data_IF_206173972001
#
_entry.id   IF_206173972001
#
_cell.length_a   1.000
_cell.length_b   1.000
_cell.length_c   1.000
_cell.angle_alpha   90.00
_cell.angle_beta   90.00
_cell.angle_gamma   90.00
#
_symmetry.space_group_name_H-M   'P 1'
#
loop_
_entity.id
_entity.type
_entity.pdbx_description
1 polymer ?
#
# COMPACT_ATOMS: atom_id res chain seq x y z
N UNK A 1 -32.47 -19.05 22.79
CA UNK A 1 -32.02 -18.67 21.66
C UNK A 1 -30.85 -19.10 21.35
N UNK A 2 -30.72 -19.49 20.00
CA UNK A 2 -30.02 -20.39 19.65
C UNK A 2 -28.25 -19.62 18.74
N UNK A 3 -27.37 -19.42 20.12
CA UNK A 3 -26.12 -18.74 19.51
C UNK A 3 -25.31 -19.36 18.39
N UNK A 4 -26.13 -19.28 17.33
CA UNK A 4 -24.94 -19.67 16.11
C UNK A 4 -23.27 -19.04 15.99
N UNK A 5 -22.65 -20.10 16.61
CA UNK A 5 -21.24 -19.53 16.67
C UNK A 5 -20.98 -19.23 14.98
N UNK A 6 -21.20 -18.72 14.01
CA UNK A 6 -20.27 -18.30 13.17
C UNK A 6 -19.02 -18.64 13.39
N UNK A 7 -18.71 -19.93 13.03
CA UNK A 7 -17.50 -20.42 12.75
C UNK A 7 -16.57 -19.65 11.65
N UNK A 8 -15.90 -18.79 12.37
CA UNK A 8 -14.75 -18.26 11.13
C UNK A 8 -13.89 -18.91 10.56
N UNK A 9 -13.85 -19.10 9.01
CA UNK A 9 -12.82 -19.95 8.32
C UNK A 9 -11.49 -19.26 8.39
N UNK A 10 -10.66 -20.08 9.04
CA UNK A 10 -9.26 -19.59 8.48
C UNK A 10 -9.00 -20.36 7.63
N UNK A 11 -7.38 -19.40 6.95
CA UNK A 11 -6.61 -19.40 5.71
C UNK A 11 -5.22 -20.22 6.64
N UNK A 12 -4.32 -21.15 6.23
CA UNK A 12 -2.96 -21.22 6.58
C UNK A 12 -2.29 -21.70 5.54
N UNK A 13 -0.98 -20.95 5.55
CA UNK A 13 0.05 -21.55 4.16
C UNK A 13 0.49 -20.24 3.51
N UNK A 14 0.78 -20.55 2.90
CA UNK A 14 1.11 -19.58 1.43
C UNK A 14 0.63 -19.56 0.12
N UNK A 15 0.12 -18.44 -0.16
CA UNK A 15 -0.37 -18.22 -1.32
C UNK A 15 -0.06 -17.13 -2.27
N UNK A 16 0.21 -17.74 -3.28
CA UNK A 16 0.89 -16.72 -4.32
C UNK A 16 0.41 -16.27 -5.36
N UNK A 17 0.60 -15.30 -6.26
CA UNK A 17 0.30 -15.02 -7.54
C UNK A 17 1.83 -14.49 -7.53
N UNK A 18 2.14 -14.93 -9.38
CA UNK A 18 2.93 -14.35 -10.24
C UNK A 18 4.44 -13.68 -9.36
N UNK A 19 3.89 -12.26 -8.67
CA UNK A 19 4.63 -11.27 -7.92
C UNK A 19 4.34 -11.36 -6.42
N UNK A 20 3.17 -12.02 -5.79
CA UNK A 20 2.61 -11.28 -4.49
C UNK A 20 2.15 -12.54 -3.86
N UNK A 21 2.84 -12.71 -2.98
CA UNK A 21 2.55 -13.94 -1.98
C UNK A 21 1.96 -13.08 -0.64
N UNK A 22 1.14 -14.15 -0.20
CA UNK A 22 0.44 -14.33 0.96
C UNK A 22 0.66 -14.86 2.17
N UNK A 23 1.56 -15.00 3.40
CA UNK A 23 1.79 -15.98 4.52
C UNK A 23 0.14 -15.57 5.05
N UNK A 24 -0.48 -16.64 5.47
CA UNK A 24 -1.87 -16.57 6.83
C UNK A 24 -1.49 -17.48 7.70
N UNK A 25 -1.30 -16.95 8.91
CA UNK A 25 -1.12 -18.07 9.91
C UNK A 25 -2.92 -18.39 10.62
N UNK A 26 -2.55 -19.37 11.34
CA UNK A 26 -3.89 -19.90 12.56
C UNK A 26 -4.33 -19.12 13.35
N UNK A 27 -3.59 -18.18 13.78
CA UNK A 27 -3.73 -16.88 14.62
C UNK A 27 -4.47 -15.43 13.86
N UNK A 28 -4.97 -16.05 12.58
CA UNK A 28 -5.34 -14.44 11.87
C UNK A 28 -4.57 -13.37 11.90
N UNK A 29 -3.38 -13.98 11.97
CA UNK A 29 -2.35 -12.61 10.80
C UNK A 29 -1.88 -13.70 9.78
N UNK A 30 -1.48 -12.11 9.20
CA UNK A 30 -0.79 -12.47 7.79
C UNK A 30 1.07 -11.78 7.45
N UNK A 31 1.63 -12.35 6.40
CA UNK A 31 2.52 -11.97 6.05
C UNK A 31 2.31 -11.67 4.48
N UNK A 32 2.55 -10.79 3.82
CA UNK A 32 2.21 -9.71 2.44
C UNK A 32 3.83 -9.45 2.13
N UNK A 33 3.97 -9.74 0.67
CA UNK A 33 5.24 -9.15 0.21
C UNK A 33 4.65 -8.98 -1.41
N UNK A 34 5.11 -8.22 -2.23
CA UNK A 34 4.93 -8.06 -3.64
C UNK A 34 6.67 -8.24 -4.06
N UNK A 35 6.89 -8.74 -4.60
CA UNK A 35 8.73 -8.73 -5.48
C UNK A 35 8.58 -8.86 -6.77
N UNK A 36 9.30 -8.05 -7.11
CA UNK A 36 9.38 -7.53 -8.57
C UNK A 36 10.94 -8.26 -8.84
N UNK A 37 11.39 -7.63 -10.33
CA UNK A 37 12.80 -8.62 -10.83
C UNK A 37 14.29 -7.91 -9.76
N UNK A 38 14.06 -6.61 -9.12
CA UNK A 38 15.13 -6.28 -7.96
C UNK A 38 15.21 -6.12 -6.83
N UNK A 39 13.89 -7.24 -6.53
CA UNK A 39 13.53 -7.61 -4.83
C UNK A 39 11.93 -7.22 -4.56
N UNK A 40 11.85 -6.92 -3.32
CA UNK A 40 10.68 -6.52 -2.55
C UNK A 40 10.07 -5.31 -2.74
N UNK A 41 9.13 -5.24 -3.78
CA UNK A 41 8.57 -4.15 -4.27
C UNK A 41 7.77 -3.52 -2.79
N UNK A 42 6.78 -4.02 -2.01
CA UNK A 42 5.70 -3.81 -1.01
C UNK A 42 6.03 -5.18 -0.04
N UNK A 43 5.95 -4.82 1.19
CA UNK A 43 5.55 -5.78 2.08
C UNK A 43 4.69 -5.17 3.30
N UNK A 44 4.28 -6.03 3.59
CA UNK A 44 2.97 -5.84 5.38
C UNK A 44 3.04 -7.01 5.86
N UNK A 45 2.11 -7.01 7.13
CA UNK A 45 1.75 -7.84 7.83
C UNK A 45 0.49 -7.24 8.92
N UNK A 46 -0.05 -8.15 9.35
CA UNK A 46 -1.45 -7.91 10.29
C UNK A 46 -2.38 -8.52 10.32
N UNK A 47 -3.71 -8.39 10.74
CA UNK A 47 -4.62 -8.98 10.83
C UNK A 47 -5.29 -9.20 9.52
N UNK A 48 -6.14 -10.66 9.27
CA UNK A 48 -7.50 -10.80 8.58
C UNK A 48 -8.39 -11.40 9.15
N UNK A 49 -9.47 -10.74 8.51
CA UNK A 49 -10.78 -11.18 8.74
C UNK A 49 -11.41 -12.44 7.34
N UNK A 50 -11.67 -13.47 7.55
CA UNK A 50 -12.35 -14.11 6.20
C UNK A 50 -13.71 -13.95 6.86
N UNK A 51 -14.51 -13.89 5.96
CA UNK A 51 -16.18 -14.23 6.31
C UNK A 51 -16.41 -14.83 4.84
N UNK A 52 -17.67 -15.18 5.11
CA UNK A 52 -18.31 -16.24 3.58
C UNK A 52 -17.82 -15.42 2.40
N UNK A 53 -18.21 -13.95 2.07
CA UNK A 53 -17.82 -13.65 0.79
C UNK A 53 -16.64 -12.59 0.87
N UNK A 54 -16.19 -12.35 1.90
CA UNK A 54 -15.50 -11.24 1.96
C UNK A 54 -14.03 -11.82 2.77
N UNK A 55 -12.65 -11.30 2.58
CA UNK A 55 -11.08 -11.13 2.87
C UNK A 55 -11.23 -9.77 3.43
N UNK A 56 -10.77 -9.64 4.61
CA UNK A 56 -10.46 -8.48 5.19
C UNK A 56 -8.84 -8.64 5.38
N UNK A 57 -8.16 -7.24 5.20
CA UNK A 57 -6.42 -7.34 5.56
C UNK A 57 -6.64 -6.25 6.25
N UNK A 58 -6.19 -5.78 7.26
CA UNK A 58 -5.70 -5.19 8.11
C UNK A 58 -4.06 -5.22 8.86
N UNK A 59 -3.45 -4.15 7.87
CA UNK A 59 -2.17 -3.81 8.23
C UNK A 59 -1.25 -3.41 9.63
N UNK A 60 -2.05 -3.76 9.95
CA UNK A 60 -1.79 -2.59 11.69
C UNK A 60 -0.22 -3.29 12.25
N UNK A 61 0.14 -4.37 11.85
CA UNK A 61 1.46 -5.23 12.60
C UNK A 61 2.68 -4.98 11.35
N UNK A 62 2.30 -4.27 10.75
CA UNK A 62 3.64 -3.92 9.55
C UNK A 62 5.01 -3.23 10.63
N UNK A 63 6.11 -3.67 10.57
CA UNK A 63 7.09 -2.43 10.92
C UNK A 63 7.67 -1.87 10.05
N UNK A 64 7.87 -0.72 9.91
CA UNK A 64 8.29 0.30 9.24
C UNK A 64 9.90 -0.17 8.62
N UNK A 65 10.69 -0.93 8.07
CA UNK A 65 12.27 -0.65 7.33
C UNK A 65 12.61 0.56 6.53
N UNK A 66 11.99 1.13 6.42
CA UNK A 66 11.82 2.38 5.22
C UNK A 66 11.74 4.09 5.16
N UNK A 67 12.06 4.29 4.75
CA UNK A 67 12.01 6.04 5.23
C UNK A 67 10.70 6.74 5.43
N UNK A 68 9.30 6.26 4.69
CA UNK A 68 8.10 6.61 4.79
C UNK A 68 7.28 5.59 4.51
N UNK A 69 5.93 5.72 4.53
CA UNK A 69 4.66 4.67 4.41
C UNK A 69 3.80 6.24 3.99
N UNK A 70 2.78 5.22 3.00
CA UNK A 70 1.31 5.73 2.43
C UNK A 70 0.36 5.60 2.56
N UNK A 71 -0.89 6.23 2.85
CA UNK A 71 -2.35 5.60 2.80
C UNK A 71 -2.85 6.74 1.62
N UNK A 72 -3.06 6.07 1.00
CA UNK A 72 -3.78 6.53 -0.43
C UNK A 72 -5.21 6.50 -0.66
N UNK A 73 -6.07 7.51 -0.94
CA UNK A 73 -7.33 6.97 -1.23
C UNK A 73 -7.79 7.52 -2.45
N UNK A 74 -8.35 6.74 -3.40
CA UNK A 74 -8.46 7.47 -4.76
C UNK A 74 -10.17 7.46 -5.23
N UNK A 75 -9.66 8.64 -5.93
CA UNK A 75 -11.70 9.21 -6.03
C UNK A 75 -11.72 9.81 -7.64
N UNK A 76 -12.79 9.55 -8.38
CA UNK A 76 -12.49 10.01 -9.99
C UNK A 76 -13.73 11.26 -9.71
N UNK A 77 -13.00 12.70 -10.41
CA UNK A 77 -13.76 13.33 -10.87
C UNK A 77 -14.32 13.93 -12.02
N UNK A 78 -15.25 14.54 -12.11
CA UNK A 78 -15.82 14.56 -13.68
C UNK A 78 -14.95 16.16 -13.92
N UNK A 79 -13.92 17.05 -13.62
CA UNK A 79 -13.27 17.84 -14.10
C UNK A 79 -12.14 17.44 -15.25
N UNK A 80 -11.83 18.63 -16.01
CA UNK A 80 -10.39 18.37 -16.86
C UNK A 80 -9.00 18.44 -15.88
N UNK A 81 -9.29 18.67 -14.80
CA UNK A 81 -7.78 18.15 -13.76
C UNK A 81 -8.34 17.50 -12.67
N UNK A 82 -7.39 17.02 -12.32
CA UNK A 82 -7.21 16.00 -10.79
C UNK A 82 -6.55 16.84 -9.67
N UNK A 83 -7.54 16.48 -8.28
CA UNK A 83 -7.03 17.17 -7.47
C UNK A 83 -5.94 16.30 -6.49
N UNK A 84 -4.67 16.42 -6.17
CA UNK A 84 -3.70 15.52 -5.50
C UNK A 84 -4.27 16.42 -3.77
N UNK A 85 -4.29 15.84 -2.97
CA UNK A 85 -4.22 16.26 -1.63
C UNK A 85 -3.60 15.73 -0.66
N UNK A 86 -2.70 16.09 -0.17
CA UNK A 86 -1.13 15.66 0.85
C UNK A 86 -1.79 16.04 1.96
N UNK A 87 -1.64 14.82 3.09
CA UNK A 87 -1.35 15.36 4.62
C UNK A 87 0.21 14.61 4.69
N UNK A 88 0.93 15.57 5.15
CA UNK A 88 2.23 14.88 5.82
C UNK A 88 2.74 15.06 7.32
N UNK A 89 2.63 14.02 7.59
CA UNK A 89 3.39 13.52 8.94
C UNK A 89 4.38 12.66 9.37
N UNK A 90 5.05 12.98 10.85
CA UNK A 90 6.06 12.03 11.40
C UNK A 90 5.44 10.72 11.80
N UNK A 91 6.41 9.69 12.23
CA UNK A 91 5.58 8.32 12.59
C UNK A 91 4.56 8.38 13.87
N UNK A 92 4.60 9.62 14.22
CA UNK A 92 3.73 9.72 15.68
C UNK A 92 3.14 10.61 15.56
N UNK A 93 2.08 10.72 13.92
CA UNK A 93 0.93 11.48 13.47
C UNK A 93 1.38 13.02 13.91
N UNK A 94 2.60 13.51 13.56
CA UNK A 94 2.69 15.19 13.96
C UNK A 94 2.97 15.83 12.69
N UNK A 95 2.29 16.89 12.40
CA UNK A 95 2.25 17.45 11.27
C UNK A 95 4.15 17.42 10.68
N UNK A 96 4.23 17.73 9.16
CA UNK A 96 5.84 17.90 8.64
C UNK A 96 5.56 19.35 7.85
N UNK A 97 5.32 20.51 8.69
CA UNK A 97 5.58 21.93 7.62
C UNK A 97 6.94 21.55 6.87
N UNK A 98 6.93 22.65 5.80
CA UNK A 98 7.99 22.74 5.18
C UNK A 98 8.48 21.91 4.41
N UNK A 99 7.49 20.53 4.08
CA UNK A 99 8.09 19.25 3.56
C UNK A 99 7.93 19.51 1.55
N UNK A 100 8.91 19.90 1.05
CA UNK A 100 8.64 19.78 -0.47
C UNK A 100 8.37 18.92 -0.93
N UNK A 101 7.30 19.36 -1.79
CA UNK A 101 6.52 17.84 -2.92
C UNK A 101 7.01 18.40 -4.21
N UNK A 102 7.35 16.90 -4.77
CA UNK A 102 7.41 17.21 -6.51
C UNK A 102 6.38 16.09 -6.98
N UNK A 103 6.08 16.51 -7.95
CA UNK A 103 5.05 15.36 -9.18
C UNK A 103 5.83 15.34 -10.18
N UNK A 104 6.56 14.84 -10.40
CA UNK A 104 7.15 14.55 -12.01
C UNK A 104 6.28 13.49 -12.95
N UNK A 105 6.34 14.30 -14.08
CA UNK A 105 5.01 14.17 -15.21
C UNK A 105 5.91 14.47 -16.46
N UNK A 106 6.00 13.33 -17.26
CA UNK A 106 6.96 13.23 -18.06
C UNK A 106 8.24 14.39 -18.24
N UNK A 107 8.29 14.91 -18.89
CA UNK A 107 8.92 15.98 -19.09
C UNK A 107 9.35 17.04 -18.08
N UNK A 108 8.06 17.59 -17.59
CA UNK A 108 7.78 18.63 -16.44
C UNK A 108 7.53 17.76 -14.58
N UNK A 109 7.55 19.32 -14.38
CA UNK A 109 7.56 19.12 -13.04
C UNK A 109 6.59 20.38 -12.14
N UNK A 110 5.58 19.65 -11.40
CA UNK A 110 4.80 20.65 -10.44
C UNK A 110 5.55 20.22 -9.17
N UNK A 111 5.20 21.66 -8.21
CA UNK A 111 5.71 21.26 -6.41
C UNK A 111 4.48 21.93 -5.75
N UNK A 112 4.78 21.62 -4.62
CA UNK A 112 4.60 22.41 -3.41
C UNK A 112 5.27 22.23 -1.93
N UNK A 113 4.75 22.83 -1.34
CA UNK A 113 5.75 22.81 -0.01
C UNK A 113 4.49 22.71 1.34
N UNK A 114 4.65 21.81 1.63
CA UNK A 114 3.60 21.69 2.95
C UNK A 114 3.31 23.00 3.92
N UNK A 115 2.05 23.00 4.56
CA UNK A 115 1.73 24.47 5.36
C UNK A 115 2.14 23.81 6.71
N UNK A 116 1.58 24.60 7.56
CA UNK A 116 2.12 24.14 9.04
C UNK A 116 1.28 23.51 9.79
N UNK A 117 0.34 22.38 8.97
CA UNK A 117 -0.54 21.92 9.22
C UNK A 117 -0.37 20.70 8.35
N UNK A 118 0.72 20.12 7.66
CA UNK A 118 1.64 19.77 7.12
C UNK A 118 0.75 19.28 5.68
N UNK A 119 0.10 20.00 5.29
CA UNK A 119 -0.86 19.93 3.99
C UNK A 119 -0.33 20.62 2.94
N UNK A 120 -0.82 19.65 1.48
CA UNK A 120 -0.15 20.22 0.49
C UNK A 120 -1.60 20.02 -0.58
N UNK A 121 -2.01 20.87 -1.56
CA UNK A 121 -2.65 20.08 -2.87
C UNK A 121 -1.88 20.97 -3.80
N UNK A 122 -1.81 19.92 -4.77
CA UNK A 122 -1.70 20.04 -6.17
C UNK A 122 -2.63 19.67 -6.60
N UNK A 123 -3.21 20.86 -8.28
CA UNK A 123 -4.26 21.02 -9.19
C UNK A 123 -3.26 20.48 -10.22
N UNK A 124 -3.58 19.41 -11.27
CA UNK A 124 -3.05 19.22 -12.37
C UNK A 124 -4.13 19.05 -13.74
N UNK A 125 -3.73 19.14 -14.73
CA UNK A 125 -4.47 18.40 -16.16
C UNK A 125 -4.15 17.09 -15.79
N UNK A 126 -5.52 16.40 -16.47
CA UNK A 126 -6.09 15.16 -16.93
C UNK A 126 -4.95 14.13 -17.86
N UNK A 127 -3.97 13.51 -17.70
CA UNK A 127 -3.51 12.91 -18.97
C UNK A 127 -3.36 11.27 -18.50
N UNK A 128 -3.90 10.55 -19.55
CA UNK A 128 -3.77 9.43 -19.50
C UNK A 128 -1.85 8.49 -20.21
N UNK A 129 -1.41 9.32 -20.45
CA UNK A 129 0.03 9.12 -21.26
C UNK A 129 1.02 9.16 -20.30
N UNK A 130 1.29 10.13 -18.74
CA UNK A 130 2.73 10.21 -18.43
C UNK A 130 2.59 9.08 -17.65
N UNK A 131 4.15 8.69 -17.29
CA UNK A 131 4.13 8.38 -16.13
C UNK A 131 4.86 9.05 -15.41
N UNK A 132 4.34 9.02 -13.96
CA UNK A 132 4.31 10.14 -13.11
C UNK A 132 4.47 9.37 -11.63
N UNK A 133 5.49 10.52 -10.82
CA UNK A 133 5.24 9.89 -9.43
C UNK A 133 5.24 11.02 -8.64
N UNK A 134 5.50 10.71 -7.11
CA UNK A 134 5.33 12.10 -6.46
C UNK A 134 7.16 11.62 -5.34
N UNK A 135 7.86 12.75 -5.44
CA UNK A 135 8.94 12.98 -4.17
C UNK A 135 8.42 13.38 -3.00
N UNK A 136 9.05 13.52 -2.21
CA UNK A 136 8.59 13.89 -0.80
C UNK A 136 10.44 14.25 -0.13
N UNK A 137 10.51 15.65 0.23
CA UNK A 137 11.84 16.10 0.92
C UNK A 137 11.48 16.73 2.41
N UNK A 138 12.12 16.32 3.07
CA UNK A 138 11.70 16.50 4.49
C UNK A 138 13.81 16.44 5.31
N UNK A 139 13.71 17.15 5.32
CA UNK A 139 15.32 17.60 6.20
C UNK A 139 16.29 16.65 4.73
N UNK A 140 16.55 15.78 5.59
CA UNK A 140 18.01 14.71 4.29
C UNK A 140 17.24 13.48 4.45
N UNK A 141 15.95 13.29 4.74
CA UNK A 141 15.02 12.21 4.04
C UNK A 141 14.07 12.43 3.05
N UNK A 142 14.61 11.13 1.77
CA UNK A 142 13.84 11.66 0.66
C UNK A 142 12.85 10.36 0.50
N UNK A 143 11.46 10.19 0.50
CA UNK A 143 10.56 9.68 0.07
C UNK A 143 10.05 9.80 -1.41
N UNK A 144 9.23 8.32 -1.82
CA UNK A 144 8.99 8.09 -3.33
C UNK A 144 7.72 7.43 -3.23
N UNK A 145 6.86 7.98 -4.03
CA UNK A 145 5.60 6.98 -4.36
C UNK A 145 5.87 7.02 -5.90
N UNK A 146 5.76 5.70 -6.32
CA UNK A 146 6.33 5.18 -7.50
C UNK A 146 5.11 5.80 -8.54
N UNK A 147 4.10 6.04 -8.36
CA UNK A 147 2.88 5.72 -9.30
C UNK A 147 1.74 6.50 -9.16
N UNK A 148 1.33 7.51 -10.23
CA UNK A 148 0.40 8.07 -9.88
C UNK A 148 -0.54 8.51 -11.29
N UNK A 149 -1.50 7.94 -11.49
CA UNK A 149 -2.39 7.98 -12.37
C UNK A 149 -3.06 9.44 -12.69
N UNK A 150 -2.72 10.33 -13.22
CA UNK A 150 -3.12 11.63 -14.01
C UNK A 150 -4.71 11.53 -14.15
N UNK A 151 -5.17 10.75 -14.28
CA UNK A 151 -6.83 10.83 -14.49
C UNK A 151 -7.93 10.63 -13.18
N UNK A 152 -6.67 9.92 -12.06
CA UNK A 152 -7.74 10.01 -10.84
C UNK A 152 -7.52 11.27 -10.24
N UNK A 153 -8.47 11.40 -8.87
CA UNK A 153 -7.84 12.70 -7.49
C UNK A 153 -7.58 12.05 -6.48
N UNK A 154 -6.47 12.43 -5.67
CA UNK A 154 -5.61 11.50 -5.00
C UNK A 154 -6.18 12.24 -3.15
N UNK A 155 -6.33 11.60 -2.14
CA UNK A 155 -6.20 12.15 -0.81
C UNK A 155 -4.89 10.69 0.18
N UNK A 156 -3.48 11.80 0.05
CA UNK A 156 -2.67 10.78 0.55
C UNK A 156 -2.46 11.19 1.96
N UNK A 157 -2.09 10.39 2.96
CA UNK A 157 -1.60 10.54 3.97
C UNK A 157 0.50 9.39 3.84
N UNK A 158 0.74 10.77 4.18
CA UNK A 158 1.77 10.47 4.00
C UNK A 158 2.36 10.30 5.47
N UNK A 159 3.66 9.35 5.57
CA UNK A 159 4.29 9.26 7.28
C UNK A 159 5.83 8.80 6.83
N UNK A 160 6.64 10.14 7.16
CA UNK A 160 8.72 10.43 7.15
C UNK A 160 8.65 10.40 8.01
N UNK A 161 10.12 9.44 7.85
CA UNK A 161 10.76 9.30 9.61
C UNK A 161 11.90 11.23 8.99
N UNK A 162 11.91 11.09 10.74
CA UNK A 162 12.92 12.78 10.80
C UNK A 162 13.78 12.16 10.88
N UNK A 163 14.36 11.06 11.16
CA UNK A 163 15.87 10.56 11.04
C UNK A 163 16.67 9.53 9.63
N UNK A 164 17.36 10.34 9.28
CA UNK A 164 17.87 9.52 7.57
C UNK A 164 17.79 7.94 7.91
N UNK A 165 17.56 7.72 7.20
CA UNK A 165 17.31 6.15 6.63
C UNK A 165 18.66 5.69 6.64
N UNK A 166 19.33 5.18 7.28
CA UNK A 166 20.80 4.72 6.94
C UNK A 166 21.31 3.25 5.78
N UNK A 167 20.44 2.22 6.14
CA UNK A 167 19.89 1.50 5.47
C UNK A 167 19.11 1.37 3.74
N UNK A 168 20.06 0.85 3.01
CA UNK A 168 19.91 0.87 1.50
C UNK A 168 18.30 -0.09 1.09
N UNK A 169 17.80 0.90 -0.12
CA UNK A 169 16.40 0.71 -0.12
C UNK A 169 16.29 -0.51 -1.08
N UNK A 170 17.02 -1.29 0.06
CA UNK A 170 16.66 -2.92 -0.79
C UNK A 170 15.12 -3.81 -0.45
N UNK A 171 14.24 -3.23 0.92
CA UNK A 171 13.59 -3.44 1.42
C UNK A 171 11.91 -3.38 0.73
N UNK A 172 12.07 -2.51 -0.22
CA UNK A 172 10.76 -2.14 -0.50
C UNK A 172 9.85 -0.89 0.04
N UNK A 173 8.47 -0.67 -0.56
CA UNK A 173 7.54 -0.21 0.54
C UNK A 173 7.06 -0.58 1.58
N UNK A 174 6.70 -0.09 2.67
CA UNK A 174 5.92 -0.54 3.98
C UNK A 174 3.83 -0.15 3.67
N UNK A 175 3.60 -1.42 3.78
CA UNK A 175 2.05 -1.55 3.75
C UNK A 175 1.61 -1.02 4.80
N UNK A 176 1.47 0.21 5.92
CA UNK A 176 1.21 0.50 7.03
C UNK A 176 -0.33 0.74 7.57
N UNK A 177 -0.91 0.60 8.17
CA UNK A 177 -2.42 1.10 8.94
C UNK A 177 -3.31 1.16 7.29
N UNK A 178 -3.02 0.41 7.08
CA UNK A 178 -3.93 0.38 5.67
C UNK A 178 -4.98 -1.02 5.71
N UNK A 179 -6.06 -0.73 5.29
CA UNK A 179 -7.05 -1.69 5.30
C UNK A 179 -7.52 -1.96 3.46
N UNK A 180 -6.97 -3.65 3.19
CA UNK A 180 -7.40 -3.99 1.79
C UNK A 180 -8.81 -4.56 2.04
N UNK A 181 -9.67 -4.93 0.94
CA UNK A 181 -11.12 -5.49 1.27
C UNK A 181 -10.80 -6.12 -0.23
N UNK A 182 -10.97 -7.34 -0.28
CA UNK A 182 -11.54 -8.25 -1.27
C UNK A 182 -12.89 -8.67 -1.65
N UNK A 183 -13.68 -8.99 -2.62
CA UNK A 183 -15.06 -10.29 -2.72
C UNK A 183 -14.64 -11.68 -2.97
N UNK A 184 -14.66 -12.51 -2.01
CA UNK A 184 -14.30 -13.64 -2.06
C UNK A 184 -14.87 -14.41 -3.40
N UNK A 185 -14.54 -15.04 -4.48
CA UNK A 185 -15.21 -15.56 -5.21
C UNK A 185 -15.13 -16.93 -5.34
N UNK A 186 -13.99 -17.74 -4.97
CA UNK A 186 -13.75 -18.97 -4.44
C UNK A 186 -12.58 -19.15 -3.68
N UNK A 187 -13.09 -19.83 -2.44
CA UNK A 187 -12.21 -20.07 -1.82
C UNK A 187 -11.84 -21.91 -1.49
N UNK A 188 -10.90 -22.70 -1.88
CA UNK A 188 -10.67 -23.81 -1.38
C UNK A 188 -9.52 -24.43 -0.64
N UNK A 189 -8.79 -25.44 -0.71
CA UNK A 189 -7.98 -25.65 0.56
C UNK A 189 -6.66 -25.19 -0.33
N UNK A 190 -6.16 -24.96 -1.51
CA UNK A 190 -5.36 -24.51 -2.73
C UNK A 190 -5.55 -23.83 -3.28
N UNK A 191 -6.15 -22.99 -3.21
CA UNK A 191 -6.77 -22.02 -4.08
C UNK A 191 -7.31 -20.91 -3.77
N UNK A 192 -7.15 -19.83 -3.92
CA UNK A 192 -8.60 -18.12 -3.68
C UNK A 192 -8.20 -17.22 -4.88
N UNK A 193 -9.27 -17.32 -5.28
CA UNK A 193 -10.14 -16.52 -6.10
C UNK A 193 -10.77 -14.98 -5.15
N UNK A 194 -9.86 -13.82 -5.49
CA UNK A 194 -10.39 -12.54 -4.78
C UNK A 194 -10.46 -11.33 -6.29
N UNK A 195 -11.92 -11.28 -5.43
CA UNK A 195 -12.06 -9.55 -6.60
C UNK A 195 -11.86 -8.28 -5.88
N UNK A 196 -11.01 -7.66 -6.32
CA UNK A 196 -10.35 -6.12 -5.43
C UNK A 196 -11.64 -5.42 -5.97
N UNK A 197 -11.59 -4.06 -5.41
CA UNK A 197 -12.66 -3.21 -5.83
C UNK A 197 -12.52 -2.66 -6.99
N UNK A 198 -11.62 -2.31 -8.24
CA UNK A 198 -11.48 -1.76 -9.39
C UNK A 198 -12.10 -2.96 -10.15
N UNK A 199 -12.71 -4.41 -9.87
CA UNK A 199 -13.25 -5.21 -10.59
C UNK A 199 -12.17 -6.32 -10.71
N UNK A 200 -10.70 -5.98 -11.01
CA UNK A 200 -9.91 -7.19 -11.10
C UNK A 200 -10.16 -8.07 -10.36
N UNK A 201 -9.43 -9.63 -10.67
CA UNK A 201 -9.34 -10.38 -10.24
C UNK A 201 -7.85 -11.17 -9.93
N UNK A 202 -7.87 -11.66 -8.88
CA UNK A 202 -6.63 -11.87 -8.37
C UNK A 202 -6.61 -13.94 -7.94
N UNK A 203 -6.22 -14.29 -8.52
CA UNK A 203 -5.86 -15.64 -8.21
C UNK A 203 -4.36 -16.18 -7.38
N UNK A 204 -4.77 -16.80 -6.60
CA UNK A 204 -3.76 -17.51 -6.00
C UNK A 204 -4.01 -18.91 -5.67
N UNK A 205 -2.49 -19.29 -6.00
CA UNK A 205 -2.43 -20.81 -5.55
C UNK A 205 -1.06 -20.98 -4.54
N UNK A 206 -1.86 -21.67 -3.56
CA UNK A 206 -1.53 -22.40 -1.95
C UNK A 206 0.04 -23.33 -2.69
N UNK A 207 1.14 -22.81 -2.01
CA UNK A 207 2.72 -23.06 -2.49
C UNK A 207 2.98 -23.83 -0.63
N UNK A 208 4.13 -24.28 -1.02
CA UNK A 208 5.04 -24.82 0.04
C UNK A 208 5.86 -23.88 0.37
N UNK A 209 6.31 -23.57 1.72
CA UNK A 209 7.26 -22.29 2.31
C UNK A 209 8.83 -22.42 1.24
N UNK A 210 9.07 -21.53 1.47
CA UNK A 210 10.80 -21.58 0.35
C UNK A 210 10.23 -21.60 -1.07
N UNK A 211 9.13 -21.24 -1.69
CA UNK A 211 9.31 -20.86 -2.92
C UNK A 211 9.80 -20.09 -3.76
N UNK A 212 10.31 -18.47 -2.83
CA UNK A 212 10.78 -16.95 -3.21
C UNK A 212 11.45 -17.07 -1.93
N UNK A 213 13.06 -16.77 -2.84
CA UNK A 213 14.10 -16.86 -1.95
C UNK A 213 14.30 -15.56 -1.15
N UNK A 214 13.73 -14.33 -1.36
CA UNK A 214 13.83 -13.06 -0.41
C UNK A 214 12.24 -12.85 0.74
N UNK A 215 12.59 -13.70 1.52
CA UNK A 215 11.48 -12.77 2.24
C UNK A 215 11.81 -11.66 3.07
N UNK A 216 10.98 -10.65 3.33
CA UNK A 216 11.72 -9.26 3.92
C UNK A 216 11.17 -9.63 5.37
N UNK A 217 10.94 -10.97 5.79
CA UNK A 217 10.45 -11.21 7.30
C UNK A 217 11.67 -11.93 8.29
N UNK A 218 12.15 -12.60 7.20
CA UNK A 218 13.38 -13.71 7.97
C UNK A 218 15.07 -12.34 7.86
#
# INVERSE_FOLDING_TARGET
>A
MSNSIFSQKTLEGRFVNNTNWYQFHTDNTFDYADVGELGTERYGKGHYLLSKDTLKLNYDLTEIKCPGYHIMRTYQNLKDSIDIKLNIYDFNKKPLPNTKVLLFKGNGKDSGMADIDGKVRLTVEKNNEASTYLMFYYNDTMYRIPEIDLYLSYEIDIFLSKVPFIEPFERGYAIKDAVQKYRVKKSKKDYLELQQPNGTILKLKKVEKGFYGNDPFE
#
